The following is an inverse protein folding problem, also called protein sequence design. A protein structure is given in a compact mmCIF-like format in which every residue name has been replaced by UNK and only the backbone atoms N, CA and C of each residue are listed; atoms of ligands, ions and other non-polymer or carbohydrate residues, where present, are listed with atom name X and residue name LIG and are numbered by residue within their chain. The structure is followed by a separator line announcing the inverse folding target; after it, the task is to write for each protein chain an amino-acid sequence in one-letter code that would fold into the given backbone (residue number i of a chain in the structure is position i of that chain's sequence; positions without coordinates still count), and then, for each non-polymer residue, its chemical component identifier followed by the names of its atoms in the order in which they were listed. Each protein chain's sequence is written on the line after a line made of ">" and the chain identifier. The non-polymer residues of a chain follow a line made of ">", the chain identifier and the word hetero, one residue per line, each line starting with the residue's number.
data_IF_720026471133
#
_entry.id   IF_720026471133
#
_cell.length_a   1.000
_cell.length_b   1.000
_cell.length_c   1.000
_cell.angle_alpha   90.00
_cell.angle_beta   90.00
_cell.angle_gamma   90.00
#
_symmetry.space_group_name_H-M   'P 1'
#
loop_
_entity.id
_entity.type
_entity.pdbx_description
1 polymer ?
#
# COMPACT_ATOMS: atom_id res chain seq x y z
N UNK A 1 -62.46 13.07 2.04
CA UNK A 1 -60.72 13.22 2.16
C UNK A 1 -60.04 12.50 0.87
N UNK A 2 -58.70 13.27 0.68
CA UNK A 2 -58.17 12.50 -0.29
C UNK A 2 -57.37 11.73 0.07
N UNK A 3 -56.78 10.37 -0.64
CA UNK A 3 -56.22 10.87 -2.18
C UNK A 3 -56.17 9.71 -2.55
N UNK A 4 -56.21 9.24 -4.25
CA UNK A 4 -56.16 8.16 -5.00
C UNK A 4 -54.71 7.88 -4.98
N UNK A 5 -54.44 6.22 -4.76
CA UNK A 5 -53.54 5.58 -5.59
C UNK A 5 -53.77 4.49 -5.85
N UNK A 6 -54.06 4.14 -7.10
CA UNK A 6 -54.39 3.43 -7.98
C UNK A 6 -52.85 3.04 -8.64
N UNK A 7 -52.51 1.52 -8.95
CA UNK A 7 -51.57 0.80 -9.99
C UNK A 7 -50.70 -0.19 -9.29
N UNK A 8 -50.76 -0.96 -9.51
CA UNK A 8 -50.17 -2.21 -9.87
C UNK A 8 -48.65 -2.36 -10.06
N UNK A 9 -48.38 -3.15 -9.65
CA UNK A 9 -47.17 -3.88 -9.62
C UNK A 9 -46.82 -5.41 -10.48
N UNK A 10 -46.91 -5.25 -11.96
CA UNK A 10 -46.84 -6.09 -12.97
C UNK A 10 -45.75 -5.33 -13.76
N UNK A 11 -44.59 -5.94 -14.31
CA UNK A 11 -44.36 -7.07 -14.03
C UNK A 11 -42.47 -6.84 -15.21
N UNK A 12 -41.87 -8.19 -14.98
CA UNK A 12 -40.87 -8.62 -15.80
C UNK A 12 -39.85 -7.67 -16.16
N UNK A 13 -39.12 -8.70 -15.97
CA UNK A 13 -37.14 -9.13 -16.56
C UNK A 13 -36.63 -7.89 -17.78
N UNK A 14 -34.86 -8.42 -17.05
CA UNK A 14 -34.29 -8.04 -18.31
C UNK A 14 -34.00 -6.71 -18.48
N UNK A 15 -33.17 -6.38 -17.91
CA UNK A 15 -32.25 -5.19 -18.70
C UNK A 15 -30.67 -5.35 -18.38
N UNK A 16 -30.00 -6.38 -18.99
CA UNK A 16 -28.89 -6.65 -19.72
C UNK A 16 -28.76 -5.55 -20.88
N UNK A 17 -28.52 -4.11 -20.52
CA UNK A 17 -27.55 -3.06 -21.07
C UNK A 17 -26.75 -2.70 -20.70
N UNK A 18 -25.47 -3.75 -21.28
CA UNK A 18 -24.51 -3.12 -22.07
C UNK A 18 -23.81 -1.23 -21.68
N UNK A 19 -23.26 -0.82 -20.58
CA UNK A 19 -22.99 0.42 -19.73
C UNK A 19 -21.41 -0.44 -20.45
N UNK A 20 -20.76 0.24 -21.27
CA UNK A 20 -19.83 -0.39 -21.73
C UNK A 20 -18.50 -0.22 -20.35
N UNK A 21 -18.09 -0.99 -19.98
CA UNK A 21 -17.42 -1.31 -19.18
C UNK A 21 -16.25 -0.67 -19.55
N UNK A 22 -15.60 0.70 -18.98
CA UNK A 22 -14.57 1.40 -19.09
C UNK A 22 -13.38 0.17 -18.73
N UNK A 23 -12.58 -0.59 -19.95
CA UNK A 23 -11.40 -1.13 -20.22
C UNK A 23 -11.32 -1.87 -18.92
N UNK A 24 -11.60 -2.88 -18.58
CA UNK A 24 -11.07 -3.71 -17.38
C UNK A 24 -9.29 -3.45 -17.37
N UNK A 25 -8.65 -2.26 -16.53
CA UNK A 25 -8.04 -1.99 -15.83
C UNK A 25 -6.42 -3.15 -15.76
N UNK A 26 -6.38 -3.67 -16.88
CA UNK A 26 -5.21 -4.65 -16.92
C UNK A 26 -4.06 -3.94 -16.37
N UNK A 27 -4.02 -4.32 -14.72
CA UNK A 27 -2.94 -4.29 -13.82
C UNK A 27 -2.07 -5.27 -14.52
N UNK A 28 -1.10 -4.48 -15.61
CA UNK A 28 -0.09 -5.46 -16.24
C UNK A 28 0.55 -6.71 -15.19
N UNK A 29 1.30 -7.16 -15.47
CA UNK A 29 1.85 -8.60 -14.58
C UNK A 29 2.92 -7.74 -13.81
N UNK A 30 3.25 -7.38 -12.56
CA UNK A 30 3.77 -6.44 -11.81
C UNK A 30 3.00 -4.98 -10.90
N UNK A 31 1.95 -4.66 -11.52
CA UNK A 31 1.06 -3.56 -10.96
C UNK A 31 1.01 -3.79 -9.87
N UNK A 32 1.03 -2.94 -8.62
CA UNK A 32 1.22 -2.72 -7.00
C UNK A 32 -0.29 -2.15 -7.80
N UNK A 33 -1.50 -3.20 -6.70
CA UNK A 33 -2.99 -2.38 -6.53
C UNK A 33 -3.35 -1.99 -5.19
N UNK A 34 -3.65 -0.98 -5.11
CA UNK A 34 -4.46 0.62 -3.56
C UNK A 34 -5.08 -0.71 -2.77
N UNK A 35 -4.69 -0.86 -1.28
CA UNK A 35 -5.50 -1.49 -0.69
C UNK A 35 -6.46 -1.10 0.05
N UNK A 36 -6.58 0.56 0.13
CA UNK A 36 -7.48 1.43 0.54
C UNK A 36 -9.32 0.82 -0.22
N UNK A 37 -9.13 0.71 -1.64
CA UNK A 37 -10.26 0.80 -2.20
C UNK A 37 -11.10 -0.42 -2.33
N UNK A 38 -12.27 -0.13 -2.15
CA UNK A 38 -13.68 -1.20 -1.36
C UNK A 38 -13.99 -1.75 -2.52
N UNK A 39 -14.56 -1.50 -4.07
CA UNK A 39 -14.96 -2.05 -4.85
C UNK A 39 -14.02 -2.31 -5.79
N UNK A 40 -13.71 -1.20 -6.50
CA UNK A 40 -12.77 -1.08 -7.60
C UNK A 40 -11.41 -1.02 -7.35
N UNK A 41 -10.14 -1.60 -7.40
CA UNK A 41 -9.22 -1.71 -7.22
C UNK A 41 -8.03 -0.93 -7.94
N UNK A 42 -7.65 0.02 -7.66
CA UNK A 42 -6.56 0.78 -8.44
C UNK A 42 -5.59 0.84 -8.54
N UNK A 43 -4.44 0.94 -9.54
CA UNK A 43 -3.14 0.80 -8.95
C UNK A 43 -2.41 1.87 -8.23
N UNK A 44 -1.85 1.47 -7.56
CA UNK A 44 -1.16 2.15 -6.45
C UNK A 44 0.27 3.04 -7.00
N UNK A 45 0.49 4.18 -6.78
CA UNK A 45 1.16 4.86 -6.98
C UNK A 45 2.60 4.57 -6.21
N UNK A 46 1.60 4.72 -4.95
CA UNK A 46 3.10 5.15 -3.76
C UNK A 46 2.61 4.34 -2.55
N UNK A 47 3.87 3.48 -2.05
CA UNK A 47 3.73 2.89 -0.69
C UNK A 47 4.24 3.73 0.50
N UNK A 48 3.54 3.42 1.56
CA UNK A 48 3.49 3.92 2.82
C UNK A 48 4.69 3.50 3.76
N UNK A 49 5.08 3.48 4.50
CA UNK A 49 6.50 2.68 4.80
C UNK A 49 6.11 2.26 6.20
N UNK A 50 5.48 3.95 7.02
CA UNK A 50 4.70 4.20 8.02
C UNK A 50 3.85 2.71 8.25
N UNK A 51 2.41 3.46 7.77
CA UNK A 51 1.02 2.52 7.26
C UNK A 51 1.13 0.90 6.60
N UNK A 52 2.09 0.82 6.16
CA UNK A 52 2.35 -0.66 5.57
C UNK A 52 1.44 -0.83 4.05
N UNK A 53 0.92 0.03 3.75
CA UNK A 53 0.09 -0.04 2.47
C UNK A 53 0.22 0.88 1.60
N UNK A 54 -0.38 0.47 0.31
CA UNK A 54 -0.40 1.00 -0.91
C UNK A 54 -1.48 1.80 -1.55
N UNK A 55 -1.30 2.91 -2.06
CA UNK A 55 -1.97 3.74 -2.00
C UNK A 55 -2.18 4.61 -4.18
N UNK A 56 -3.07 4.53 -4.40
CA UNK A 56 -3.46 4.82 -5.72
C UNK A 56 -3.66 6.64 -5.47
N UNK A 57 -3.92 7.41 -6.56
CA UNK A 57 -3.65 9.04 -6.07
C UNK A 57 -4.72 9.47 -5.36
N UNK A 58 -5.84 9.30 -5.40
CA UNK A 58 -7.02 9.86 -4.57
C UNK A 58 -7.33 9.33 -2.89
N UNK A 59 -6.51 7.71 -2.89
CA UNK A 59 -5.75 7.75 -1.39
C UNK A 59 -4.48 8.35 -1.13
N UNK A 60 -3.78 8.66 -1.90
CA UNK A 60 -2.87 9.08 -1.71
C UNK A 60 -2.67 10.57 -0.77
N UNK A 61 -3.83 11.48 -1.31
CA UNK A 61 -4.06 12.73 -1.48
C UNK A 61 -4.77 12.83 -0.20
N UNK A 62 -5.69 11.72 0.25
CA UNK A 62 -6.37 11.71 1.36
C UNK A 62 -5.54 11.58 2.63
N UNK A 63 -4.00 10.55 2.65
CA UNK A 63 -3.37 9.86 3.27
C UNK A 63 -2.55 11.21 3.73
N UNK A 64 -2.05 11.72 2.63
CA UNK A 64 -1.01 13.55 2.93
C UNK A 64 -2.07 14.30 3.37
N UNK A 65 -3.05 14.04 3.38
CA UNK A 65 -4.15 15.23 3.78
C UNK A 65 -4.10 15.03 5.52
N UNK A 66 -4.43 14.14 5.78
CA UNK A 66 -4.15 13.36 7.25
C UNK A 66 -3.34 13.71 7.97
N UNK A 67 -1.98 13.84 7.35
CA UNK A 67 -0.83 13.16 7.96
C UNK A 67 -0.15 14.70 7.51
N UNK A 68 -0.70 15.89 7.14
CA UNK A 68 0.03 17.12 6.67
C UNK A 68 1.18 17.59 8.08
N UNK A 69 0.75 17.68 8.58
CA UNK A 69 1.91 17.92 10.33
C UNK A 69 3.12 16.88 10.49
N UNK A 70 2.54 15.45 10.45
CA UNK A 70 3.39 14.56 10.63
C UNK A 70 3.65 13.40 9.07
N UNK A 71 4.05 13.89 8.42
CA UNK A 71 4.79 13.83 6.74
C UNK A 71 5.11 12.28 6.94
N UNK A 72 4.23 11.29 6.87
CA UNK A 72 4.89 9.46 6.77
C UNK A 72 6.06 9.55 5.48
N UNK A 73 6.78 8.50 5.53
CA UNK A 73 7.68 8.18 4.18
C UNK A 73 7.24 7.77 3.43
N UNK A 74 7.08 8.19 1.99
CA UNK A 74 6.17 7.61 1.10
C UNK A 74 7.32 7.21 -0.48
N UNK A 75 7.64 5.99 -0.54
CA UNK A 75 8.27 4.86 -1.06
C UNK A 75 7.16 5.16 -2.99
N UNK A 76 7.62 4.74 -4.00
CA UNK A 76 6.86 4.33 -5.08
C UNK A 76 6.41 3.32 -4.89
N UNK A 77 5.15 2.98 -5.35
CA UNK A 77 4.20 1.78 -5.15
C UNK A 77 5.07 0.68 -5.55
N UNK A 78 4.96 -0.28 -4.20
CA UNK A 78 6.02 -1.99 -4.07
C UNK A 78 5.25 -2.82 -3.61
N UNK A 79 5.20 -3.82 -4.47
CA UNK A 79 4.92 -5.53 -4.08
C UNK A 79 5.52 -5.94 -2.81
N UNK A 80 6.74 -5.38 -2.04
CA UNK A 80 7.75 -6.38 -1.42
C UNK A 80 7.54 -5.00 -0.47
N UNK A 81 6.41 -4.30 -0.03
CA UNK A 81 6.47 -3.82 0.98
C UNK A 81 6.91 -4.40 2.54
N UNK A 82 6.34 -5.71 2.45
CA UNK A 82 6.56 -6.50 3.74
C UNK A 82 8.10 -6.90 3.94
N UNK A 83 8.84 -7.33 2.50
CA UNK A 83 10.01 -7.77 3.11
C UNK A 83 11.12 -6.38 2.93
N UNK A 84 10.53 -4.86 3.14
CA UNK A 84 11.10 -3.76 4.14
C UNK A 84 11.11 -4.00 5.42
N UNK A 85 10.39 -5.14 6.16
CA UNK A 85 9.67 -4.68 7.68
C UNK A 85 10.55 -6.00 8.30
N UNK A 86 10.89 -5.70 9.66
CA UNK A 86 11.39 -6.97 10.07
C UNK A 86 10.20 -7.65 10.85
N UNK A 87 9.86 -8.83 10.49
CA UNK A 87 9.24 -9.92 11.10
C UNK A 87 9.24 -10.01 12.81
N UNK A 88 10.29 -9.98 13.72
CA UNK A 88 10.50 -9.91 14.75
C UNK A 88 9.62 -8.90 15.25
N UNK A 89 10.23 -7.36 14.87
CA UNK A 89 9.74 -6.26 15.78
C UNK A 89 9.07 -5.56 14.70
N UNK A 90 8.17 -5.78 13.68
CA UNK A 90 7.22 -4.70 13.08
C UNK A 90 7.55 -3.72 12.33
N UNK A 91 9.09 -3.14 12.55
CA UNK A 91 9.67 -1.62 12.29
C UNK A 91 10.76 -2.05 11.19
N UNK A 92 10.51 -1.12 10.39
CA UNK A 92 11.01 -0.83 9.06
C UNK A 92 13.14 -1.36 9.24
N UNK A 93 13.66 -2.05 8.08
CA UNK A 93 14.77 -2.45 7.78
C UNK A 93 15.53 -1.79 7.69
N UNK A 94 15.90 -0.89 8.66
CA UNK A 94 16.86 0.36 8.28
C UNK A 94 18.49 0.15 8.41
N UNK A 95 19.25 -0.89 8.28
CA UNK A 95 20.54 -1.32 8.71
C UNK A 95 21.14 -2.47 8.42
N UNK A 96 21.97 -2.24 7.79
CA UNK A 96 22.18 -4.21 7.07
C UNK A 96 23.47 -4.04 8.21
N UNK A 97 23.50 -5.25 8.55
CA UNK A 97 24.56 -5.98 9.78
C UNK A 97 25.64 -7.02 8.77
N UNK A 98 26.66 -6.52 8.27
CA UNK A 98 27.80 -6.70 7.33
C UNK A 98 28.59 -8.01 8.22
N UNK A 99 28.28 -8.32 9.77
CA UNK A 99 28.49 -9.65 10.12
C UNK A 99 27.80 -10.90 9.93
N UNK A 100 26.66 -10.43 9.90
CA UNK A 100 25.14 -11.65 9.51
C UNK A 100 25.01 -11.45 7.85
N UNK A 101 25.09 -10.75 7.43
CA UNK A 101 25.01 -10.26 5.79
C UNK A 101 23.18 -10.08 5.93
N UNK A 102 22.69 -9.39 6.70
CA UNK A 102 20.84 -8.98 6.74
C UNK A 102 20.77 -8.02 6.88
N UNK A 103 19.92 -7.24 6.39
CA UNK A 103 19.01 -6.27 6.87
C UNK A 103 18.25 -6.52 8.50
N UNK A 104 18.11 -5.32 9.13
CA UNK A 104 18.03 -5.34 10.29
C UNK A 104 17.28 -4.27 10.64
N UNK A 105 16.34 -4.14 11.79
CA UNK A 105 15.59 -2.76 12.11
C UNK A 105 16.13 -2.26 13.68
N UNK A 106 16.47 -0.90 13.94
CA UNK A 106 17.05 -0.59 14.67
C UNK A 106 16.87 -1.70 16.26
N UNK A 107 15.57 -1.74 16.49
CA UNK A 107 15.56 -2.64 17.58
C UNK A 107 16.54 -3.81 17.63
N UNK A 108 16.76 -4.66 16.50
CA UNK A 108 17.42 -5.38 16.21
C UNK A 108 19.10 -5.16 16.61
N UNK A 109 19.34 -3.82 16.06
CA UNK A 109 20.53 -3.34 16.03
C UNK A 109 21.07 -2.47 17.77
N UNK A 110 20.22 -2.64 18.19
CA UNK A 110 20.13 -2.68 19.78
C UNK A 110 20.19 -3.47 20.69
N UNK A 111 19.78 -4.65 20.20
CA UNK A 111 19.47 -5.94 21.12
C UNK A 111 20.78 -7.03 20.64
N UNK A 112 20.56 -7.62 19.54
CA UNK A 112 21.76 -9.12 19.37
C UNK A 112 22.53 -8.30 18.08
N UNK A 113 22.69 -7.06 17.87
CA UNK A 113 23.80 -6.66 16.70
C UNK A 113 24.37 -5.67 17.13
N UNK A 114 24.43 -5.28 18.52
CA UNK A 114 24.78 -3.91 19.11
C UNK A 114 26.52 -3.77 19.17
N UNK A 115 26.90 -5.19 18.66
CA UNK A 115 28.34 -5.16 18.68
C UNK A 115 29.01 -5.95 16.90
N UNK A 116 27.92 -6.05 16.54
CA UNK A 116 28.12 -6.42 14.98
C UNK A 116 28.49 -5.33 13.96
N UNK A 117 29.32 -5.32 13.23
CA UNK A 117 29.41 -4.18 12.06
C UNK A 117 28.08 -4.15 11.14
N UNK A 118 27.50 -2.77 11.33
CA UNK A 118 26.47 -2.26 10.82
C UNK A 118 26.43 -0.91 10.00
N UNK A 119 25.81 -0.88 9.00
CA UNK A 119 26.11 0.15 8.63
C UNK A 119 24.24 0.53 7.64
N UNK A 120 23.71 1.71 7.64
CA UNK A 120 22.88 2.10 7.09
C UNK A 120 22.08 1.34 6.01
N UNK A 121 20.88 1.27 5.62
CA UNK A 121 20.92 0.32 4.69
C UNK A 121 20.86 1.01 3.17
N UNK A 122 20.66 2.51 3.40
CA UNK A 122 20.99 3.60 2.39
C UNK A 122 22.39 3.09 2.05
N UNK A 123 23.66 3.34 2.74
CA UNK A 123 24.96 3.50 2.44
C UNK A 123 25.17 2.09 2.23
N UNK A 124 24.78 0.80 2.75
CA UNK A 124 25.16 -0.37 1.85
C UNK A 124 24.96 -0.68 0.25
N UNK A 125 23.38 -0.07 0.03
CA UNK A 125 23.29 0.00 -1.45
C UNK A 125 24.24 0.68 -2.37
N UNK A 126 24.73 2.23 -2.24
CA UNK A 126 25.66 2.56 -2.92
C UNK A 126 26.89 2.12 -2.83
N UNK A 127 27.45 1.40 -1.75
CA UNK A 127 28.44 0.44 -1.76
C UNK A 127 28.54 -0.88 -2.72
N UNK A 128 27.30 -1.47 -3.20
CA UNK A 128 26.82 -2.48 -4.04
C UNK A 128 26.21 -1.95 -5.29
N UNK A 129 26.80 -0.52 -5.77
CA UNK A 129 26.29 0.13 -7.18
C UNK A 129 27.63 0.13 -7.54
#
# INVERSE_FOLDING_TARGET
>A
MAEARNTMLAEVEEKLKTTKLPADCNTGAGDVQCGKCTERKYKAIKSCLVCLNSYCQNHLEQHESWFKEDRHNLIDATGRLQEMICQKHHKLLEFFCRTDQKYICMQCNMDKHKIHDTVSAAAQRTEKQ
#
